data_IF_033041932661
#
_entry.id   IF_033041932661
#
_cell.length_a   1.000
_cell.length_b   1.000
_cell.length_c   1.000
_cell.angle_alpha   90.00
_cell.angle_beta   90.00
_cell.angle_gamma   90.00
#
_symmetry.space_group_name_H-M   'P 1'
#
loop_
_entity.id
_entity.type
_entity.pdbx_description
1 polymer ?
#
# COMPACT_ATOMS: atom_id res chain seq x y z
N UNK A 1 -3.96 4.52 3.05
CA UNK A 1 -3.74 3.51 2.96
C UNK A 1 -3.82 3.19 1.10
N UNK A 2 -3.83 2.12 1.08
CA UNK A 2 -3.60 1.43 -0.69
C UNK A 2 -4.93 1.15 -0.86
N UNK A 3 -4.99 0.82 -2.65
CA UNK A 3 -6.64 0.53 -2.93
C UNK A 3 -7.80 -0.51 -2.43
N UNK A 4 -6.70 -1.76 -2.17
CA UNK A 4 -7.53 -3.11 -1.63
C UNK A 4 -6.82 -3.28 -0.43
N UNK A 5 -7.06 -2.94 0.36
CA UNK A 5 -6.75 -3.71 1.96
C UNK A 5 -8.21 -3.86 2.48
N UNK A 6 -8.55 -4.42 1.89
CA UNK A 6 -10.37 -4.62 1.98
C UNK A 6 -10.73 -6.60 2.41
N UNK A 7 -11.66 -6.62 2.91
CA UNK A 7 -12.52 -8.29 3.20
C UNK A 7 -12.37 -8.60 1.86
N UNK A 8 -12.78 -8.21 0.93
CA UNK A 8 -13.12 -9.03 -0.21
C UNK A 8 -11.30 -9.66 -0.47
N UNK A 9 -10.33 -9.19 -0.46
CA UNK A 9 -9.45 -9.86 -0.76
C UNK A 9 -8.51 -10.82 0.51
N UNK A 10 -8.09 -9.93 1.49
CA UNK A 10 -7.35 -9.92 2.89
C UNK A 10 -8.13 -10.07 3.96
N UNK A 11 -7.83 -10.92 4.81
CA UNK A 11 -8.43 -10.85 6.18
C UNK A 11 -8.27 -10.03 6.79
N UNK A 12 -9.23 -9.76 8.04
CA UNK A 12 -9.01 -8.77 9.04
C UNK A 12 -7.67 -8.34 9.88
N UNK A 13 -7.17 -9.77 9.90
CA UNK A 13 -5.66 -9.87 10.50
C UNK A 13 -4.75 -9.30 10.38
N UNK A 14 -4.77 -8.96 8.56
CA UNK A 14 -3.79 -8.57 8.14
C UNK A 14 -3.10 -7.23 8.03
N UNK A 15 -3.67 -6.15 8.16
CA UNK A 15 -3.55 -5.15 8.77
C UNK A 15 -2.42 -5.10 10.09
N UNK A 16 -3.06 -6.01 11.25
CA UNK A 16 -2.33 -5.95 12.19
C UNK A 16 -1.04 -6.90 12.08
N UNK A 17 -1.42 -7.59 11.35
CA UNK A 17 -0.05 -8.44 10.84
C UNK A 17 1.25 -7.98 10.60
N UNK A 18 0.80 -7.10 9.29
CA UNK A 18 1.75 -6.01 8.36
C UNK A 18 2.37 -5.13 9.73
N UNK A 19 1.85 -4.35 10.74
CA UNK A 19 1.91 -3.42 11.86
C UNK A 19 2.85 -4.71 12.79
N UNK A 20 2.62 -5.17 12.91
CA UNK A 20 3.35 -6.07 14.33
C UNK A 20 4.63 -7.48 13.68
N UNK A 21 4.67 -6.95 12.08
CA UNK A 21 5.61 -8.06 11.97
C UNK A 21 7.10 -7.43 11.15
N UNK A 22 8.05 -7.69 11.59
CA UNK A 22 9.12 -7.38 10.68
C UNK A 22 9.11 -7.84 9.28
N UNK A 23 9.72 -7.24 8.54
CA UNK A 23 9.99 -7.65 6.91
C UNK A 23 12.00 -7.19 6.73
N UNK A 24 12.25 -8.00 6.05
CA UNK A 24 13.47 -8.08 5.62
C UNK A 24 13.67 -7.59 3.80
N UNK A 25 14.30 -6.62 3.72
CA UNK A 25 14.78 -6.67 2.06
C UNK A 25 15.63 -7.93 1.51
N UNK A 26 14.80 -8.50 0.24
CA UNK A 26 15.22 -9.38 0.11
C UNK A 26 16.50 -9.00 -1.49
N UNK A 27 17.38 -9.50 -1.61
CA UNK A 27 18.59 -9.38 -2.80
C UNK A 27 18.17 -9.33 -4.17
N UNK A 28 16.64 -9.71 -4.09
CA UNK A 28 16.45 -9.08 -5.52
C UNK A 28 15.47 -7.96 -5.87
N UNK A 29 15.51 -6.99 -4.70
CA UNK A 29 15.34 -5.95 -4.81
C UNK A 29 15.64 -4.92 -5.87
N UNK A 30 15.08 -3.83 -6.51
CA UNK A 30 15.31 -3.18 -7.52
C UNK A 30 14.73 -2.00 -7.59
N UNK A 31 15.02 -0.98 -8.50
CA UNK A 31 14.20 0.25 -9.02
C UNK A 31 12.81 -0.01 -9.44
N UNK A 32 12.57 -1.33 -9.67
CA UNK A 32 11.16 -1.70 -9.90
C UNK A 32 10.77 -2.38 -9.37
N UNK A 33 11.00 -2.51 -7.84
CA UNK A 33 10.07 -2.76 -6.66
C UNK A 33 11.02 -3.43 -5.64
N UNK A 34 10.53 -3.19 -3.99
CA UNK A 34 11.68 -3.43 -3.45
C UNK A 34 11.10 -4.71 -3.10
N UNK A 35 11.26 -6.37 -2.96
CA UNK A 35 10.90 -7.52 -2.31
C UNK A 35 11.31 -7.48 -1.05
N UNK A 36 10.31 -7.55 -0.45
CA UNK A 36 10.18 -8.16 1.25
C UNK A 36 9.80 -9.35 1.72
N UNK A 37 11.11 -10.07 2.61
CA UNK A 37 10.31 -11.44 3.05
C UNK A 37 9.89 -10.85 4.53
N UNK A 38 8.74 -11.95 4.65
CA UNK A 38 8.03 -11.33 5.86
C UNK A 38 7.04 -12.08 5.87
N UNK A 39 5.88 -11.84 6.67
CA UNK A 39 4.55 -12.81 6.85
C UNK A 39 3.54 -12.93 5.50
N UNK A 40 3.48 -14.25 4.94
CA UNK A 40 2.82 -14.08 3.70
C UNK A 40 1.12 -13.88 3.90
N UNK A 41 0.77 -12.78 2.86
CA UNK A 41 -0.29 -12.21 2.94
C UNK A 41 -2.01 -13.29 3.25
N UNK A 42 -2.59 -12.92 4.17
CA UNK A 42 -3.59 -13.70 4.43
C UNK A 42 -4.52 -13.18 3.36
N UNK A 43 -5.15 -14.39 2.63
CA UNK A 43 -6.03 -14.18 1.91
C UNK A 43 -7.37 -14.77 2.01
N UNK A 44 -8.41 -13.91 2.09
CA UNK A 44 -9.83 -14.62 2.23
C UNK A 44 -10.50 -15.47 1.17
N UNK A 45 -10.45 -15.42 -0.27
CA UNK A 45 -10.64 -16.14 -1.36
C UNK A 45 -9.39 -17.44 -1.70
N UNK A 46 -9.78 -18.30 -2.23
CA UNK A 46 -8.64 -19.16 -2.69
C UNK A 46 -8.47 -18.99 -4.12
N UNK A 47 -8.89 -18.11 -4.92
CA UNK A 47 -8.20 -17.66 -6.28
C UNK A 47 -8.87 -16.29 -6.66
N UNK A 48 -7.99 -16.05 -7.73
CA UNK A 48 -8.34 -14.91 -7.89
C UNK A 48 -9.67 -14.87 -9.15
N UNK A 49 -10.86 -15.68 -9.35
CA UNK A 49 -11.38 -16.37 -10.18
C UNK A 49 -11.14 -15.80 -11.90
N UNK A 50 -11.56 -15.04 -12.63
CA UNK A 50 -11.31 -14.44 -13.93
C UNK A 50 -10.26 -13.97 -14.30
N UNK A 51 -9.59 -13.55 -13.07
CA UNK A 51 -8.04 -12.87 -12.92
C UNK A 51 -6.96 -13.97 -13.06
N UNK A 52 -7.56 -15.32 -12.45
CA UNK A 52 -6.41 -16.13 -12.44
C UNK A 52 -6.43 -17.28 -10.93
N UNK A 53 -5.09 -17.83 -11.22
CA UNK A 53 -5.80 -19.26 -10.33
C UNK A 53 -4.96 -18.63 -9.16
N UNK A 54 -4.37 -17.92 -8.36
CA UNK A 54 -3.61 -17.24 -7.40
C UNK A 54 -4.93 -15.98 -6.67
N UNK A 55 -4.89 -16.04 -5.26
CA UNK A 55 -6.14 -14.95 -4.66
C UNK A 55 -5.62 -13.59 -5.06
N UNK A 56 -3.65 -12.98 -5.05
CA UNK A 56 -3.55 -12.19 -5.37
C UNK A 56 -4.02 -11.56 -6.46
N UNK A 57 -4.48 -12.02 -7.79
CA UNK A 57 -5.09 -11.75 -8.91
C UNK A 57 -6.14 -11.39 -8.70
N UNK A 58 -6.07 -9.93 -9.65
CA UNK A 58 -7.30 -9.07 -9.73
C UNK A 58 -7.10 -8.77 -11.19
N UNK A 59 -8.53 -8.15 -11.91
CA UNK A 59 -8.35 -7.55 -13.19
C UNK A 59 -7.53 -6.19 -13.14
N UNK A 60 -6.69 -5.47 -14.28
CA UNK A 60 -5.74 -4.65 -14.43
C UNK A 60 -6.24 -3.48 -13.24
N UNK A 61 -5.12 -3.34 -13.03
CA UNK A 61 -5.54 -2.02 -11.71
C UNK A 61 -4.16 -0.77 -12.00
N UNK A 62 -4.71 0.31 -11.24
CA UNK A 62 -3.63 1.29 -11.48
C UNK A 62 -2.44 1.25 -10.27
N UNK A 63 -1.01 1.44 -10.56
CA UNK A 63 -0.60 0.95 -9.09
C UNK A 63 0.94 2.54 -9.20
N UNK A 64 0.62 2.87 -8.13
CA UNK A 64 1.18 4.37 -7.46
C UNK A 64 2.15 3.69 -6.85
N UNK A 65 3.55 4.36 -7.38
CA UNK A 65 4.80 4.58 -6.23
C UNK A 65 4.31 4.40 -5.23
N UNK A 66 5.70 3.26 -4.21
CA UNK A 66 5.51 3.42 -2.88
C UNK A 66 4.15 2.38 -2.44
N UNK A 67 3.42 1.93 -3.42
CA UNK A 67 2.36 0.66 -3.15
C UNK A 67 3.06 -0.72 -2.62
N UNK A 68 2.63 -1.32 -1.85
CA UNK A 68 2.60 -2.33 -1.56
C UNK A 68 1.83 -3.46 -1.82
N UNK A 69 2.23 -4.00 -3.21
CA UNK A 69 1.35 -5.14 -4.60
C UNK A 69 2.15 -6.31 -3.70
N UNK A 70 0.71 -7.05 -3.49
CA UNK A 70 1.00 -8.51 -3.44
C UNK A 70 1.36 -9.59 -4.40
N UNK A 71 2.11 -9.93 -5.05
CA UNK A 71 2.31 -10.80 -6.13
C UNK A 71 2.18 -12.24 -5.34
N UNK A 72 1.46 -13.02 -5.12
CA UNK A 72 1.23 -14.49 -4.79
C UNK A 72 1.50 -14.07 -2.99
N UNK A 73 2.47 -14.67 -2.98
CA UNK A 73 3.20 -14.91 -0.99
C UNK A 73 4.24 -13.81 -1.14
N UNK A 74 4.31 -12.53 -2.23
CA UNK A 74 5.58 -11.69 -2.16
C UNK A 74 5.23 -10.53 -1.84
N UNK A 75 5.38 -10.05 -0.97
CA UNK A 75 5.13 -8.16 -0.97
C UNK A 75 6.24 -7.48 -1.60
N UNK A 76 5.65 -6.55 -2.15
CA UNK A 76 6.69 -5.55 -3.17
C UNK A 76 6.52 -4.40 -3.12
N UNK A 77 7.07 -3.75 -2.73
CA UNK A 77 7.16 -1.86 -2.40
C UNK A 77 7.10 -1.77 -3.87
N UNK A 78 6.43 -0.90 -4.79
CA UNK A 78 6.85 -0.60 -5.67
C UNK A 78 7.25 0.46 -6.23
N UNK A 79 8.44 0.61 -6.73
CA UNK A 79 9.52 1.45 -7.36
C UNK A 79 9.08 2.63 -8.14
N UNK A 80 9.88 3.69 -8.51
CA UNK A 80 9.85 4.73 -9.75
C UNK A 80 9.89 3.93 -10.80
N UNK A 81 11.05 3.24 -11.13
CA UNK A 81 10.95 2.14 -12.75
C UNK A 81 9.33 1.08 -12.65
N UNK A 82 8.63 0.97 -11.62
CA UNK A 82 7.88 -0.21 -11.67
C UNK A 82 6.63 0.07 -12.74
N UNK A 83 6.41 -0.85 -12.48
CA UNK A 83 4.82 -1.23 -13.83
C UNK A 83 3.88 0.27 -12.85
N UNK A 84 3.35 0.44 -14.09
CA UNK A 84 1.90 1.62 -13.88
C UNK A 84 0.28 1.14 -13.72
N UNK A 85 0.51 -0.16 -14.14
CA UNK A 85 -0.81 -0.78 -14.28
C UNK A 85 -0.09 -1.95 -14.11
N UNK A 86 -1.25 -3.32 -13.13
CA UNK A 86 -1.41 -4.62 -13.19
C UNK A 86 -2.01 -5.34 -12.24
N UNK A 87 -2.06 -6.50 -12.72
CA UNK A 87 -3.26 -7.47 -11.80
C UNK A 87 -3.05 -8.22 -10.99
N UNK A 88 -2.55 -7.16 -9.29
CA UNK A 88 -2.28 -8.13 -8.44
C UNK A 88 -2.86 -6.90 -7.43
N UNK A 89 -3.45 -7.77 -6.04
CA UNK A 89 -4.03 -6.45 -4.81
C UNK A 89 -2.99 -5.63 -4.35
N UNK A 90 -3.59 -4.34 -4.28
CA UNK A 90 -2.91 -3.37 -3.38
C UNK A 90 -2.94 -3.25 -2.10
N UNK A 91 -2.51 -3.64 -1.22
CA UNK A 91 -2.80 -3.40 0.33
C UNK A 91 -2.20 -1.88 0.93
N UNK A 92 -1.74 -1.29 0.31
CA UNK A 92 -1.05 0.24 1.20
C UNK A 92 0.07 0.87 0.72
N UNK A 93 -0.18 1.97 0.66
CA UNK A 93 0.81 2.99 0.00
C UNK A 93 1.71 3.56 0.83
N UNK A 94 2.84 4.05 0.51
CA UNK A 94 4.00 4.76 1.68
C UNK A 94 3.75 6.20 1.68
N UNK A 95 3.41 6.54 2.64
CA UNK A 95 3.42 7.74 2.83
C UNK A 95 4.14 9.07 1.78
N UNK A 96 3.64 10.06 1.16
CA UNK A 96 4.89 10.84 0.33
C UNK A 96 5.68 11.43 1.33
N UNK A 97 5.74 11.53 2.61
CA UNK A 97 7.12 12.42 3.45
C UNK A 97 7.55 11.28 3.31
N UNK A 98 7.77 9.81 3.63
CA UNK A 98 8.15 8.42 4.06
C UNK A 98 8.65 8.07 2.60
N UNK A 99 8.36 8.18 1.47
CA UNK A 99 8.94 8.15 -0.03
C UNK A 99 10.39 8.07 -0.24
N UNK A 100 11.16 8.71 0.18
CA UNK A 100 12.91 9.06 0.19
C UNK A 100 13.33 7.94 0.74
N UNK A 101 12.87 7.02 2.19
CA UNK A 101 13.13 5.98 2.45
C UNK A 101 13.44 4.94 1.91
N UNK A 102 12.32 4.26 0.58
CA UNK A 102 12.82 3.31 0.00
C UNK A 102 14.09 3.63 -0.75
N UNK A 103 14.32 4.57 -1.39
CA UNK A 103 15.34 5.17 -2.38
C UNK A 103 16.63 4.52 -0.82
N UNK A 104 16.72 4.33 -0.29
CA UNK A 104 17.87 4.03 0.89
C UNK A 104 17.97 2.44 1.43
N UNK A 105 16.52 1.92 1.50
CA UNK A 105 16.72 0.32 1.41
C UNK A 105 17.82 -0.62 0.88
N UNK A 106 18.39 -0.86 1.50
CA UNK A 106 19.51 -2.33 0.87
C UNK A 106 18.94 -3.76 1.02
N UNK A 107 19.59 -4.78 0.70
CA UNK A 107 19.17 -6.20 0.95
C UNK A 107 19.96 -6.21 2.49
N UNK A 108 19.03 -7.09 3.08
CA UNK A 108 19.08 -7.22 4.59
C UNK A 108 18.80 -6.29 5.25
N UNK A 109 18.25 -4.81 4.86
CA UNK A 109 18.15 -4.01 6.26
C UNK A 109 16.45 -4.71 6.25
N UNK A 110 16.07 -4.18 7.71
CA UNK A 110 14.63 -4.46 8.66
C UNK A 110 13.45 -3.23 7.86
N UNK A 111 12.52 -3.88 7.66
CA UNK A 111 11.32 -2.84 7.86
C UNK A 111 10.49 -3.08 8.41
N UNK A 112 9.99 -2.25 9.00
CA UNK A 112 8.18 -2.27 9.75
C UNK A 112 7.54 -0.96 9.41
N UNK A 113 5.90 -1.64 9.42
CA UNK A 113 5.25 -0.76 8.66
C UNK A 113 4.25 -0.40 10.06
N UNK A 114 3.87 1.34 10.12
CA UNK A 114 2.95 1.58 10.91
C UNK A 114 2.07 2.15 9.75
N UNK A 115 0.64 1.95 9.88
CA UNK A 115 -0.27 2.83 9.98
C UNK A 115 -0.76 4.57 9.85
N UNK A 116 -1.15 5.01 9.08
CA UNK A 116 -1.35 6.08 9.34
C UNK A 116 -2.46 6.98 9.04
N UNK A 117 -3.63 7.98 8.88
CA UNK A 117 -4.85 8.71 8.44
C UNK A 117 -3.92 9.24 7.63
N UNK A 118 -4.59 9.95 6.70
CA UNK A 118 -4.04 10.83 5.89
C UNK A 118 -4.03 12.41 6.60
N UNK A 119 -4.64 12.39 7.64
CA UNK A 119 -3.64 13.65 8.66
C UNK A 119 -2.34 13.66 8.88
N UNK A 120 -2.44 12.49 9.67
CA UNK A 120 -0.73 12.13 9.63
C UNK A 120 0.20 12.15 8.64
N UNK A 121 -0.51 11.64 7.83
CA UNK A 121 0.52 11.63 6.16
C UNK A 121 1.06 12.84 5.99
N UNK A 122 0.06 13.85 6.28
CA UNK A 122 0.03 15.30 5.39
C UNK A 122 0.95 16.00 6.39
N UNK A 123 0.68 15.73 7.82
CA UNK A 123 1.78 16.42 8.86
C UNK A 123 3.20 15.93 8.44
N UNK A 124 3.79 14.84 8.20
CA UNK A 124 4.71 13.91 7.85
C UNK A 124 5.15 14.86 6.02
N UNK A 125 4.71 14.53 5.75
CA UNK A 125 5.12 15.52 4.24
C UNK A 125 5.70 17.11 4.61
N UNK A 126 4.26 17.76 5.41
CA UNK A 126 4.63 19.19 5.24
C UNK A 126 6.06 19.46 6.13
N UNK A 127 6.06 18.73 7.38
CA UNK A 127 7.30 18.61 8.20
C UNK A 127 8.57 18.34 6.99
N UNK A 128 8.68 17.04 6.15
CA UNK A 128 9.42 17.12 5.12
C UNK A 128 9.82 18.08 4.22
N UNK A 129 8.78 18.57 3.42
CA UNK A 129 8.90 20.03 2.97
C UNK A 129 9.59 20.49 3.04
N UNK A 130 9.36 21.10 4.69
CA UNK A 130 9.92 22.42 5.37
C UNK A 130 11.37 21.89 5.39
N UNK A 131 11.94 20.41 5.72
CA UNK A 131 13.26 20.31 5.84
C UNK A 131 13.75 20.38 4.27
N UNK A 132 13.61 20.24 3.87
CA UNK A 132 13.97 20.29 2.13
C UNK A 132 14.36 22.16 1.81
N UNK A 133 13.34 22.54 2.33
CA UNK A 133 13.36 24.45 2.50
C UNK A 133 14.79 24.58 3.34
N UNK A 134 15.30 23.67 4.08
CA UNK A 134 16.31 24.62 5.39
C UNK A 134 15.99 25.14 7.11
N UNK A 135 14.29 24.69 6.48
CA UNK A 135 13.46 25.26 7.91
C UNK A 135 13.16 24.13 8.97
N UNK A 136 14.10 23.30 9.12
CA UNK A 136 14.65 22.19 9.84
C UNK A 136 13.44 22.32 11.37
N UNK A 137 12.51 21.01 10.79
CA UNK A 137 11.19 20.36 12.00
C UNK A 137 11.98 19.38 11.94
N UNK A 138 11.57 19.11 13.13
CA UNK A 138 11.65 17.75 13.50
C UNK A 138 10.37 16.74 13.03
N UNK A 139 11.06 15.46 12.48
CA UNK A 139 9.96 14.83 11.77
C UNK A 139 9.46 13.59 12.88
N UNK A 140 8.58 13.99 13.80
CA UNK A 140 8.05 12.99 14.97
C UNK A 140 7.13 11.97 14.24
N UNK A 141 7.19 10.67 14.13
CA UNK A 141 6.03 9.72 13.99
C UNK A 141 5.10 9.88 14.62
N UNK A 142 4.09 10.07 13.84
CA UNK A 142 3.01 9.65 15.01
C UNK A 142 2.61 8.28 15.71
N UNK A 143 2.17 7.92 16.68
CA UNK A 143 1.12 6.89 17.16
C UNK A 143 0.65 6.24 16.07
N UNK A 144 0.72 5.24 16.04
CA UNK A 144 0.03 4.23 14.93
C UNK A 144 -1.43 4.38 15.83
N UNK A 145 -2.44 4.37 14.62
CA UNK A 145 -3.70 4.59 14.59
C UNK A 145 -4.45 2.80 14.12
N UNK A 146 -5.38 2.82 14.86
CA UNK A 146 -5.95 1.84 14.94
C UNK A 146 -7.00 1.54 13.40
N UNK A 147 -6.38 1.51 12.15
CA UNK A 147 -6.99 2.27 11.12
C UNK A 147 -7.62 0.47 10.51
N UNK A 148 -9.05 0.54 10.08
CA UNK A 148 -9.40 -0.63 9.37
C UNK A 148 -9.28 -0.46 7.61
N UNK A 149 -9.94 -1.23 7.19
CA UNK A 149 -10.01 -0.97 5.46
C UNK A 149 -11.12 -0.32 5.30
N UNK A 150 -12.25 0.17 5.92
CA UNK A 150 -13.26 0.90 5.45
C UNK A 150 -12.54 2.24 5.52
N UNK A 151 -11.05 2.62 6.04
CA UNK A 151 -10.64 3.83 5.54
C UNK A 151 -10.55 4.34 4.40
N UNK A 152 -10.37 3.08 3.50
CA UNK A 152 -9.75 3.59 2.07
C UNK A 152 -10.44 3.80 1.10
N UNK A 153 -12.14 3.33 1.43
CA UNK A 153 -13.39 3.94 0.76
C UNK A 153 -13.59 5.14 0.98
N UNK A 154 -13.88 5.97 0.25
CA UNK A 154 -14.26 7.27 -0.24
C UNK A 154 -15.75 7.45 -0.02
N UNK A 155 -16.12 6.85 -1.64
CA UNK A 155 -17.35 6.64 -1.85
C UNK A 155 -18.28 5.37 -2.16
N UNK A 156 -19.25 5.12 -2.31
CA UNK A 156 -19.58 3.71 -2.76
C UNK A 156 -21.21 4.33 -3.35
N UNK A 157 -21.59 4.39 -4.12
CA UNK A 157 -22.97 4.35 -4.72
C UNK A 157 -23.17 3.32 -6.39
N UNK A 158 -24.27 3.05 -6.42
CA UNK A 158 -25.02 2.62 -7.45
C UNK A 158 -25.75 3.26 -8.59
N UNK A 159 -25.03 3.87 -10.03
CA UNK A 159 -25.91 4.21 -10.39
C UNK A 159 -26.17 3.05 -11.77
N UNK A 160 -27.44 3.60 -12.43
CA UNK A 160 -27.92 2.70 -13.83
C UNK A 160 -27.72 1.08 -12.96
N UNK A 161 -27.97 0.53 -11.96
CA UNK A 161 -27.56 -0.73 -12.08
C UNK A 161 -26.12 -1.26 -12.08
N UNK A 162 -24.80 0.02 -12.05
CA UNK A 162 -23.98 -0.45 -11.79
C UNK A 162 -23.19 0.33 -10.67
N UNK A 163 -22.59 -1.18 -9.56
CA UNK A 163 -21.59 -0.64 -8.49
C UNK A 163 -20.67 0.50 -8.91
N UNK A 164 -20.25 1.48 -8.22
CA UNK A 164 -19.62 2.35 -8.08
C UNK A 164 -18.67 2.46 -7.07
N UNK A 165 -17.06 2.36 -6.85
CA UNK A 165 -16.41 2.76 -5.61
C UNK A 165 -15.48 3.55 -5.91
N UNK A 166 -15.39 4.69 -5.07
CA UNK A 166 -14.13 5.42 -5.01
C UNK A 166 -13.28 5.35 -3.78
N UNK A 167 -12.18 4.69 -4.07
CA UNK A 167 -10.95 4.37 -3.20
C UNK A 167 -9.57 5.27 -3.07
N UNK A 168 -8.98 5.19 -1.65
CA UNK A 168 -7.97 5.99 -2.15
C UNK A 168 -6.78 5.04 -2.68
N UNK A 169 -6.21 5.46 -3.24
CA UNK A 169 -4.53 5.11 -3.58
C UNK A 169 -3.08 6.06 -3.33
N UNK A 170 -2.78 5.57 -1.92
CA UNK A 170 -1.90 7.11 -1.49
C UNK A 170 -3.18 7.95 -0.99
N UNK A 171 -1.59 9.56 -1.13
CA UNK A 171 -2.53 10.69 -0.85
C UNK A 171 -3.07 11.29 -1.64
N UNK A 172 -2.77 11.51 -2.88
CA UNK A 172 -2.69 11.89 -4.54
C UNK A 172 -4.04 11.23 -5.47
N UNK A 173 -3.97 9.88 -5.01
CA UNK A 173 -4.69 9.11 -6.28
C UNK A 173 -5.72 8.89 -5.45
N UNK A 174 -7.02 8.42 -6.52
CA UNK A 174 -7.95 7.77 -6.11
C UNK A 174 -8.34 6.87 -7.30
N UNK A 175 -8.40 5.78 -6.73
CA UNK A 175 -9.07 4.01 -7.97
C UNK A 175 -10.50 4.61 -7.78
N UNK A 176 -11.21 4.77 -9.08
CA UNK A 176 -12.46 4.58 -9.23
C UNK A 176 -12.80 3.13 -9.84
N UNK A 177 -13.32 2.44 -9.32
CA UNK A 177 -14.00 0.65 -9.84
C UNK A 177 -15.47 0.93 -10.25
N UNK A 178 -15.89 0.42 -11.35
CA UNK A 178 -17.28 0.29 -11.54
C UNK A 178 -17.48 -0.53 -12.67
N UNK A 179 -18.63 -1.76 -11.91
CA UNK A 179 -19.13 -3.39 -12.65
C UNK A 179 -20.17 -3.73 -12.01
#
# INVERSE_FOLDING_TARGET
>A
PGPQPTPEYLKPEYLKTLTESEYEVNFNSARTGIRLNGPIPQWVREDGGEAGLRPSNIHDNAYAVGTLDLTGDQSILLGPDGPSLGGFVCSVTTAKGEMWKLGQLHPGDKVHFRLLDLDQAKEIREAEEANLRHEYQEVVLPEQKDLDYHYAILAEETAAGTKIVARLDGEDNILVEYG
#
